data_IF_007891728563
#
_entry.id   IF_007891728563
#
_cell.length_a   1.000
_cell.length_b   1.000
_cell.length_c   1.000
_cell.angle_alpha   90.00
_cell.angle_beta   90.00
_cell.angle_gamma   90.00
#
_symmetry.space_group_name_H-M   'P 1'
#
loop_
_entity.id
_entity.type
_entity.pdbx_description
1 polymer ?
#
# COMPACT_ATOMS: atom_id res chain seq x y z
N UNK A 1 28.57 25.67 -54.63
CA UNK A 1 29.39 26.68 -53.84
C UNK A 1 28.58 27.68 -52.63
N UNK A 2 28.83 27.87 -51.98
CA UNK A 2 28.73 29.37 -50.84
C UNK A 2 27.32 29.56 -50.39
N UNK A 3 26.72 29.68 -49.28
CA UNK A 3 27.03 30.50 -48.40
C UNK A 3 25.58 30.33 -48.53
N UNK A 4 24.52 29.99 -47.57
CA UNK A 4 23.40 30.72 -46.16
C UNK A 4 23.92 30.49 -45.20
N UNK A 5 24.43 30.86 -44.57
CA UNK A 5 25.29 30.82 -43.80
C UNK A 5 24.26 31.53 -42.65
N UNK A 6 23.91 31.50 -41.12
CA UNK A 6 23.22 31.51 -39.46
C UNK A 6 22.34 32.86 -40.09
N UNK A 7 21.12 33.14 -39.94
CA UNK A 7 19.92 33.73 -38.92
C UNK A 7 19.02 32.78 -38.25
N UNK A 8 19.25 33.23 -36.92
CA UNK A 8 18.00 32.90 -36.14
C UNK A 8 17.52 31.59 -35.42
N UNK A 9 18.29 31.15 -34.64
CA UNK A 9 18.27 30.51 -33.28
C UNK A 9 16.68 31.59 -32.73
N UNK A 10 16.01 31.20 -32.74
CA UNK A 10 14.44 32.04 -32.10
C UNK A 10 14.01 31.08 -31.27
N UNK A 11 14.22 30.67 -30.07
CA UNK A 11 13.52 30.48 -28.78
C UNK A 11 12.23 29.26 -28.91
N UNK A 12 12.95 28.04 -29.08
CA UNK A 12 11.68 26.98 -28.91
C UNK A 12 11.60 26.83 -26.93
N UNK A 13 11.35 27.88 -26.67
CA UNK A 13 11.01 27.81 -24.87
C UNK A 13 9.52 27.48 -25.13
N UNK A 14 9.20 26.22 -25.67
CA UNK A 14 7.40 25.86 -25.00
C UNK A 14 7.21 25.02 -23.85
N UNK A 15 6.89 26.43 -23.33
CA UNK A 15 7.34 25.92 -21.20
C UNK A 15 6.47 24.64 -21.42
N UNK A 16 7.66 23.80 -21.39
CA UNK A 16 6.61 22.46 -20.69
C UNK A 16 6.21 22.54 -19.01
N UNK A 17 4.86 23.00 -19.14
CA UNK A 17 4.13 22.50 -17.81
C UNK A 17 4.86 20.90 -17.53
N UNK A 18 5.69 20.99 -16.70
CA UNK A 18 5.80 19.55 -16.29
C UNK A 18 4.99 19.67 -15.30
N UNK A 19 4.18 18.53 -15.77
CA UNK A 19 2.65 18.65 -15.01
C UNK A 19 3.17 17.48 -13.77
N UNK A 20 3.74 18.13 -12.80
CA UNK A 20 4.96 17.64 -11.57
C UNK A 20 3.90 16.72 -11.30
N UNK A 21 3.64 15.68 -11.17
CA UNK A 21 2.66 14.00 -11.00
C UNK A 21 2.42 14.62 -9.22
N UNK A 22 2.11 15.61 -8.88
CA UNK A 22 1.88 15.65 -7.53
C UNK A 22 0.90 15.09 -6.87
N UNK A 23 1.26 13.97 -5.56
CA UNK A 23 0.37 13.27 -5.07
C UNK A 23 -1.19 13.96 -4.28
N UNK A 24 -2.28 13.40 -4.70
CA UNK A 24 -3.67 14.06 -4.80
C UNK A 24 -3.61 13.37 -3.07
N UNK A 25 -4.46 14.78 -2.54
CA UNK A 25 -4.89 14.07 -1.31
C UNK A 25 -5.98 14.73 -0.85
N UNK A 26 -7.54 13.57 -0.94
CA UNK A 26 -8.67 13.79 -0.36
C UNK A 26 -9.15 13.12 0.73
N UNK A 27 -10.07 13.91 1.13
CA UNK A 27 -11.07 12.78 1.76
C UNK A 27 -12.32 12.05 1.25
N UNK A 28 -12.45 12.58 0.10
CA UNK A 28 -13.89 12.10 -0.81
C UNK A 28 -13.57 10.67 -1.38
N UNK A 29 -14.18 9.59 -0.55
CA UNK A 29 -14.30 8.01 -0.72
C UNK A 29 -14.70 7.73 -2.37
N UNK A 30 -15.60 8.70 -2.88
CA UNK A 30 -16.12 8.03 -4.48
C UNK A 30 -14.61 8.65 -5.10
N UNK A 31 -13.46 8.76 -5.01
CA UNK A 31 -12.04 8.98 -5.53
C UNK A 31 -11.58 7.11 -5.43
N UNK A 32 -11.91 6.68 -4.59
CA UNK A 32 -11.52 5.27 -4.65
C UNK A 32 -12.15 4.34 -5.47
N UNK A 33 -11.63 3.12 -6.21
CA UNK A 33 -11.97 1.99 -6.60
C UNK A 33 -12.90 1.30 -6.10
N UNK A 34 -14.28 0.72 -6.89
CA UNK A 34 -15.41 0.38 -6.39
C UNK A 34 -15.02 -1.26 -5.22
N UNK A 35 -13.93 -2.09 -5.63
CA UNK A 35 -13.51 -2.80 -4.86
C UNK A 35 -12.80 -2.52 -3.50
N UNK A 36 -12.02 -1.38 -3.42
CA UNK A 36 -11.73 -0.68 -2.43
C UNK A 36 -12.94 -0.14 -1.14
N UNK A 37 -14.08 0.49 -2.02
CA UNK A 37 -14.48 1.03 -1.33
C UNK A 37 -15.73 -0.50 -0.40
N UNK A 38 -16.21 -1.16 -1.71
CA UNK A 38 -16.55 -2.45 -0.75
C UNK A 38 -15.81 -3.09 0.71
N UNK A 39 -14.46 -3.63 -0.01
CA UNK A 39 -13.51 -3.72 1.67
C UNK A 39 -13.18 -2.72 2.13
N UNK A 40 -13.46 -1.58 2.28
CA UNK A 40 -13.74 -0.52 3.77
C UNK A 40 -14.96 -0.69 4.16
N UNK A 41 -16.44 -0.87 3.61
CA UNK A 41 -17.36 -1.18 3.91
C UNK A 41 -17.80 -2.96 4.81
N UNK A 42 -16.99 -3.69 4.13
CA UNK A 42 -16.94 -4.51 5.03
C UNK A 42 -16.58 -5.14 5.85
N UNK A 43 -15.33 -4.57 5.74
CA UNK A 43 -14.09 -4.89 6.83
C UNK A 43 -13.79 -3.89 8.06
N UNK A 44 -14.58 -2.30 7.31
CA UNK A 44 -14.40 -1.24 8.35
C UNK A 44 -15.86 -0.58 8.29
N UNK A 45 -16.91 -0.68 8.73
CA UNK A 45 -18.16 -0.01 8.31
C UNK A 45 -18.36 1.26 9.27
N UNK A 46 -17.52 0.87 10.49
CA UNK A 46 -18.19 2.20 11.20
C UNK A 46 -16.59 3.08 11.17
N UNK A 47 -15.68 3.00 10.18
CA UNK A 47 -14.27 3.81 10.31
C UNK A 47 -14.79 4.95 8.88
N UNK A 48 -14.31 5.92 9.95
CA UNK A 48 -14.30 7.83 8.94
C UNK A 48 -12.79 7.70 8.35
N UNK A 49 -12.94 8.09 6.92
CA UNK A 49 -11.76 8.16 6.10
C UNK A 49 -11.50 9.75 6.63
N UNK A 50 -9.78 9.65 7.33
CA UNK A 50 -9.53 11.01 7.58
C UNK A 50 -8.57 11.41 6.18
N UNK A 51 -7.77 10.79 5.23
CA UNK A 51 -6.98 11.20 4.56
C UNK A 51 -7.09 9.97 3.25
N UNK A 52 -7.02 9.99 1.97
CA UNK A 52 -6.66 8.94 0.94
C UNK A 52 -5.45 10.29 -0.06
N UNK A 53 -4.33 9.35 0.34
CA UNK A 53 -3.36 9.87 -1.02
C UNK A 53 -3.66 9.31 -2.08
N UNK A 54 -3.94 9.51 -3.57
CA UNK A 54 -3.69 9.28 -4.70
C UNK A 54 -2.45 9.43 -5.14
N UNK A 55 -1.21 8.35 -5.15
CA UNK A 55 -0.31 8.54 -5.35
C UNK A 55 -0.29 7.69 -6.82
N UNK A 56 0.29 9.12 -7.55
CA UNK A 56 0.38 9.03 -9.13
C UNK A 56 1.87 8.82 -9.63
N UNK A 57 2.54 7.76 -8.70
CA UNK A 57 3.48 7.74 -9.76
C UNK A 57 3.87 7.91 -11.44
N UNK A 58 4.57 8.35 -12.33
CA UNK A 58 4.66 8.88 -13.67
C UNK A 58 5.10 7.50 -14.20
N UNK A 59 5.99 6.18 -13.95
CA UNK A 59 5.80 5.03 -14.49
C UNK A 59 5.62 3.86 -13.87
N UNK A 60 4.14 3.80 -12.76
CA UNK A 60 3.74 2.92 -11.46
C UNK A 60 2.31 3.04 -11.90
N UNK A 61 1.79 2.09 -11.79
CA UNK A 61 -0.13 2.27 -11.75
C UNK A 61 -0.01 2.99 -10.03
N UNK A 62 -1.13 3.68 -10.56
CA UNK A 62 -1.90 4.50 -9.18
C UNK A 62 -1.82 3.87 -8.14
N UNK A 63 -1.36 4.12 -6.93
CA UNK A 63 -2.14 3.10 -5.74
C UNK A 63 -2.87 4.27 -4.87
N UNK A 64 -3.21 3.55 -4.13
CA UNK A 64 -4.08 4.73 -2.84
C UNK A 64 -4.00 4.44 -1.34
N UNK A 65 -3.61 5.27 -0.55
CA UNK A 65 -2.88 5.40 0.64
C UNK A 65 -3.96 5.78 1.57
N UNK A 66 -5.09 4.82 1.96
CA UNK A 66 -5.92 5.54 2.61
C UNK A 66 -5.75 5.65 4.13
N UNK A 67 -6.08 6.51 5.01
CA UNK A 67 -5.58 6.48 6.63
C UNK A 67 -7.24 6.68 7.32
N UNK A 68 -7.71 5.77 7.95
CA UNK A 68 -8.63 5.87 9.10
C UNK A 68 -8.80 6.98 10.13
N UNK A 69 -9.78 7.68 10.93
CA UNK A 69 -9.59 8.01 11.60
C UNK A 69 -9.26 7.52 12.98
N UNK A 70 -9.42 6.49 13.34
CA UNK A 70 -9.11 5.41 14.23
C UNK A 70 -7.27 5.28 13.92
N UNK A 71 -6.80 5.56 13.30
CA UNK A 71 -5.22 5.16 13.08
C UNK A 71 -5.03 4.17 11.99
N UNK A 72 -5.57 3.53 11.53
CA UNK A 72 -5.68 2.53 10.40
C UNK A 72 -5.54 2.64 9.13
N UNK A 73 -4.04 2.48 8.44
CA UNK A 73 -3.66 2.64 7.52
C UNK A 73 -3.79 1.30 6.16
N UNK A 74 -4.46 1.65 4.81
CA UNK A 74 -4.88 0.86 4.33
C UNK A 74 -4.07 0.96 2.81
N UNK A 75 -3.88 0.04 2.09
CA UNK A 75 -3.10 0.32 0.85
C UNK A 75 -3.49 -0.47 0.22
N UNK A 76 -4.15 0.15 -1.13
CA UNK A 76 -4.22 -0.32 -2.97
C UNK A 76 -4.29 -0.21 -3.73
N UNK A 77 -3.90 -1.10 -3.97
CA UNK A 77 -3.36 -0.78 -5.57
C UNK A 77 -4.37 0.14 -6.94
N UNK A 78 -3.81 0.08 -8.11
CA UNK A 78 -4.96 0.87 -9.16
C UNK A 78 -5.90 0.23 -9.22
N UNK A 79 -6.06 -1.18 -8.84
CA UNK A 79 -7.46 -1.60 -9.26
C UNK A 79 -8.65 -2.14 -7.80
N UNK A 80 -8.17 -1.12 -6.64
CA UNK A 80 -8.73 -1.48 -5.69
C UNK A 80 -8.67 -2.37 -4.74
N UNK A 81 -7.51 -3.60 -5.20
CA UNK A 81 -7.40 -5.01 -4.57
C UNK A 81 -6.27 -4.25 -2.78
N UNK A 82 -6.40 -4.69 -2.19
CA UNK A 82 -6.09 -4.17 -1.04
C UNK A 82 -4.62 -4.76 -0.62
N UNK A 83 -3.53 -4.26 -0.58
CA UNK A 83 -2.31 -4.70 -0.40
C UNK A 83 -1.80 -4.34 0.61
N UNK A 84 -2.06 -3.59 1.88
CA UNK A 84 -1.52 -3.78 3.52
C UNK A 84 -2.67 -2.98 4.04
N UNK A 85 -2.49 -3.66 5.29
CA UNK A 85 -3.36 -3.11 6.41
C UNK A 85 -2.77 -3.06 7.10
N UNK A 86 -2.62 -1.62 8.13
CA UNK A 86 -2.08 -1.97 9.28
C UNK A 86 -2.70 -0.96 10.08
N UNK A 87 -3.32 -1.72 11.36
CA UNK A 87 -4.66 -1.48 12.22
C UNK A 87 -3.88 -0.85 13.55
N UNK A 88 -2.34 -0.36 13.70
CA UNK A 88 -1.74 0.01 14.68
C UNK A 88 -1.41 -1.13 15.94
N UNK A 89 -2.74 -0.69 17.03
CA UNK A 89 -2.69 -1.33 18.29
C UNK A 89 -4.38 -2.24 18.01
N UNK A 90 -5.44 -2.24 17.48
CA UNK A 90 -6.11 -3.05 16.84
C UNK A 90 -6.01 -4.19 16.06
N UNK A 91 -6.41 -4.79 15.81
CA UNK A 91 -6.42 -6.33 15.92
C UNK A 91 -7.22 -6.39 14.48
N UNK A 92 -6.45 -7.05 13.01
CA UNK A 92 -7.14 -7.11 11.53
C UNK A 92 -8.17 -7.55 11.51
N UNK A 93 -9.54 -7.29 10.88
CA UNK A 93 -10.69 -8.29 10.80
C UNK A 93 -10.33 -9.29 10.10
N UNK A 94 -10.66 -10.56 10.41
CA UNK A 94 -10.09 -11.64 10.27
C UNK A 94 -10.50 -12.11 8.89
N UNK A 95 -11.58 -11.80 8.43
CA UNK A 95 -11.50 -12.50 6.95
C UNK A 95 -10.64 -11.73 6.19
N UNK A 96 -9.76 -10.70 6.21
CA UNK A 96 -8.41 -10.15 5.37
C UNK A 96 -7.21 -11.11 5.96
N UNK A 97 -7.24 -11.92 6.39
CA UNK A 97 -5.75 -13.12 7.46
C UNK A 97 -6.36 -14.46 6.77
N UNK A 98 -5.49 -14.94 6.43
CA UNK A 98 -5.97 -16.49 5.94
C UNK A 98 -6.21 -17.15 6.71
N UNK A 99 -6.41 -17.95 6.98
CA UNK A 99 -7.51 -19.38 8.36
C UNK A 99 -6.13 -19.82 8.76
N UNK A 100 -4.96 -20.17 7.83
CA UNK A 100 -4.02 -21.08 8.05
C UNK A 100 -2.72 -20.68 8.87
N UNK A 101 -2.17 -18.91 8.54
CA UNK A 101 -1.69 -17.63 9.55
C UNK A 101 -2.24 -17.62 10.50
N UNK A 102 -3.48 -17.29 10.60
CA UNK A 102 -4.78 -17.16 12.28
C UNK A 102 -4.51 -18.48 13.12
N UNK A 103 -4.78 -19.67 12.43
CA UNK A 103 -4.39 -20.75 13.39
C UNK A 103 -2.84 -20.71 13.50
N UNK A 104 -1.77 -20.55 13.17
CA UNK A 104 -0.27 -20.64 12.99
C UNK A 104 0.15 -19.82 14.32
N UNK A 105 -0.59 -18.12 14.29
CA UNK A 105 -0.68 -17.29 15.51
C UNK A 105 -1.24 -17.53 16.58
N UNK A 106 -2.36 -18.13 16.46
CA UNK A 106 -2.76 -18.38 17.66
C UNK A 106 -2.31 -19.38 18.28
N UNK A 107 -1.69 -20.41 17.43
CA UNK A 107 -0.90 -21.35 18.65
C UNK A 107 0.66 -21.35 18.98
N UNK A 108 1.29 -20.12 17.88
CA UNK A 108 2.78 -19.67 18.45
C UNK A 108 3.15 -18.00 19.09
N UNK A 109 1.61 -17.32 18.84
CA UNK A 109 1.58 -16.28 18.71
C UNK A 109 2.17 -15.72 20.16
N UNK A 110 1.98 -16.55 21.05
CA UNK A 110 1.86 -16.24 22.68
C UNK A 110 0.69 -15.09 23.33
N UNK A 111 -0.25 -15.55 22.50
CA UNK A 111 -1.74 -14.50 22.97
C UNK A 111 -1.58 -13.38 22.04
N UNK A 112 -0.43 -12.93 21.61
CA UNK A 112 -0.39 -11.74 20.70
C UNK A 112 -1.52 -11.53 19.81
N UNK A 113 -1.96 -10.57 19.14
CA UNK A 113 -3.17 -10.18 18.07
C UNK A 113 -2.20 -10.00 16.66
N UNK A 114 -2.91 -10.25 15.77
CA UNK A 114 -2.56 -10.13 14.56
C UNK A 114 -2.91 -8.59 14.31
N UNK A 115 -2.34 -7.35 14.03
CA UNK A 115 -2.28 -5.89 14.15
C UNK A 115 -2.16 -5.53 12.70
N UNK A 116 -1.08 -6.26 11.48
CA UNK A 116 -0.93 -5.37 10.43
C UNK A 116 -0.72 -7.11 9.52
N UNK A 117 -1.20 -6.78 8.66
CA UNK A 117 -0.93 -7.65 7.21
C UNK A 117 -0.14 -6.95 6.19
N UNK A 118 1.08 -7.63 5.29
CA UNK A 118 0.82 -6.84 3.91
C UNK A 118 1.19 -8.43 3.05
N UNK A 119 0.62 -8.03 1.82
CA UNK A 119 0.41 -8.94 0.90
C UNK A 119 1.92 -8.94 0.18
N UNK A 120 2.77 -9.82 -0.53
CA UNK A 120 3.83 -9.99 -1.00
C UNK A 120 3.46 -10.60 -1.96
N UNK A 121 4.57 -11.14 -3.41
CA UNK A 121 4.79 -12.04 -4.46
C UNK A 121 5.60 -13.05 -4.44
N UNK A 122 5.56 -12.97 -2.62
CA UNK A 122 5.87 -13.98 -2.35
C UNK A 122 4.99 -15.05 -0.61
N UNK A 123 4.07 -14.02 -0.80
CA UNK A 123 3.54 -14.16 0.30
C UNK A 123 2.46 -13.30 1.55
N UNK A 124 3.12 -13.33 2.58
CA UNK A 124 2.26 -12.67 4.09
C UNK A 124 2.88 -12.66 4.77
N UNK A 125 3.07 -10.96 4.98
CA UNK A 125 4.08 -10.44 6.00
C UNK A 125 2.96 -9.78 7.20
N UNK A 126 3.05 -10.64 8.72
CA UNK A 126 2.16 -10.06 9.73
C UNK A 126 3.05 -9.80 10.93
N UNK A 127 2.21 -8.82 11.13
CA UNK A 127 2.42 -7.72 12.39
C UNK A 127 2.02 -8.81 13.90
N UNK A 128 2.43 -8.82 14.68
CA UNK A 128 1.54 -8.71 15.89
C UNK A 128 1.80 -7.78 17.14
N UNK A 129 0.59 -7.92 17.99
CA UNK A 129 0.69 -6.68 19.04
C UNK A 129 1.78 -6.75 19.64
N UNK A 130 2.91 -7.70 19.89
CA UNK A 130 3.93 -7.48 20.68
C UNK A 130 4.64 -6.95 19.90
N UNK A 131 5.25 -6.56 18.76
CA UNK A 131 5.95 -5.59 17.84
C UNK A 131 6.59 -7.07 16.96
N UNK A 132 6.34 -8.23 17.11
CA UNK A 132 7.05 -9.18 16.10
C UNK A 132 6.19 -9.62 14.96
N UNK A 133 7.47 -9.31 14.21
CA UNK A 133 7.04 -9.70 12.60
C UNK A 133 7.21 -10.81 12.27
N UNK A 134 6.29 -11.96 11.19
CA UNK A 134 6.53 -13.50 10.69
C UNK A 134 6.35 -12.66 8.97
N UNK A 135 6.82 -13.95 8.65
CA UNK A 135 6.58 -13.82 7.07
C UNK A 135 5.89 -15.20 7.39
N UNK A 136 4.96 -15.70 5.71
CA UNK A 136 4.61 -16.77 5.38
C UNK A 136 4.53 -16.62 3.96
N UNK A 137 4.85 -17.88 3.43
CA UNK A 137 4.44 -17.99 1.69
C UNK A 137 2.74 -17.79 1.92
N UNK A 138 2.07 -18.50 0.32
CA UNK A 138 1.50 -17.76 -0.43
C UNK A 138 0.09 -19.06 -0.12
N UNK A 139 0.69 -20.24 0.44
CA UNK A 139 -0.15 -21.22 1.02
C UNK A 139 -0.29 -21.24 2.79
N UNK A 140 0.39 -19.85 3.65
CA UNK A 140 0.06 -19.57 4.76
C UNK A 140 0.76 -20.01 5.90
N UNK A 141 2.02 -20.78 5.26
CA UNK A 141 2.94 -21.36 5.84
C UNK A 141 4.18 -20.89 6.33
N UNK A 142 4.16 -20.89 7.75
CA UNK A 142 5.60 -20.20 8.44
C UNK A 142 6.77 -20.03 7.81
N UNK A 143 7.67 -19.46 7.48
CA UNK A 143 9.01 -18.60 6.82
C UNK A 143 9.76 -18.80 7.90
N UNK A 144 9.42 -17.30 8.31
CA UNK A 144 10.35 -17.18 9.58
C UNK A 144 10.28 -15.73 10.32
N UNK A 145 10.79 -14.97 11.03
CA UNK A 145 10.68 -13.69 11.70
C UNK A 145 11.16 -12.61 10.76
N UNK A 146 10.16 -11.52 10.87
CA UNK A 146 11.19 -10.21 10.61
C UNK A 146 12.38 -9.72 11.04
N UNK A 147 13.26 -9.81 11.22
CA UNK A 147 14.08 -9.36 11.59
C UNK A 147 15.18 -7.93 10.84
N UNK A 148 15.15 -6.85 11.17
CA UNK A 148 15.40 -5.62 10.52
C UNK A 148 16.63 -5.78 9.65
N UNK A 149 17.32 -6.96 9.30
CA UNK A 149 18.03 -7.08 8.24
C UNK A 149 18.03 -7.20 7.13
N UNK A 150 16.61 -7.43 6.53
CA UNK A 150 15.78 -7.93 5.42
C UNK A 150 15.28 -7.15 4.48
N UNK A 151 15.54 -5.85 4.10
CA UNK A 151 15.18 -4.76 3.30
C UNK A 151 16.09 -5.35 2.74
N UNK A 152 15.70 -6.43 1.47
CA UNK A 152 15.91 -6.74 -0.09
C UNK A 152 15.44 -5.54 -0.48
N UNK A 153 15.61 -4.20 -0.64
CA UNK A 153 15.58 -3.60 -1.60
C UNK A 153 16.57 -4.13 -3.29
N UNK A 154 16.22 -5.06 -3.48
CA UNK A 154 16.40 -5.07 -5.11
C UNK A 154 15.07 -4.82 -5.86
N UNK A 155 14.83 -3.68 -6.23
CA UNK A 155 14.73 -3.24 -7.62
C UNK A 155 15.59 -2.53 -8.31
N UNK A 156 16.26 -3.29 -8.84
CA UNK A 156 17.37 -2.83 -9.99
C UNK A 156 16.77 -2.95 -11.45
#
# INVERSE_FOLDING_TARGET
MKKILLLLLLVTMTGGVAHAFIDKYTINRENLPEEALEMLDEYFPKAKVSMIKVDRHLLKKTDYDVKLVNGTKIEFSNAGKWQSVDCKKREVPEGLVPRTIRNYVGKNGNGAKIVSIKKKLSGYEIGLSDGVGMKFNLLGQFKSIITDSEDDDYDE
#
